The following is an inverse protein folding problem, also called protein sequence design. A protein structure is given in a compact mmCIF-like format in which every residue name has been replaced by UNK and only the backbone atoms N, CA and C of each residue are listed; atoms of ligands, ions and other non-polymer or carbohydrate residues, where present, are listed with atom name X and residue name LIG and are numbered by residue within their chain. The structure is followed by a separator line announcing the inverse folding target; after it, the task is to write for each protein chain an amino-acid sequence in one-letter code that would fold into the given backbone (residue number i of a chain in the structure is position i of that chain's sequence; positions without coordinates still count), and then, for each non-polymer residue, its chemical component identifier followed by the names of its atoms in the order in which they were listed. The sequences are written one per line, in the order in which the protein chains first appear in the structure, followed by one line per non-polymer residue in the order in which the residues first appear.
data_IF_350105618325
#
_entry.id   IF_350105618325
#
_cell.length_a   1.000
_cell.length_b   1.000
_cell.length_c   1.000
_cell.angle_alpha   90.00
_cell.angle_beta   90.00
_cell.angle_gamma   90.00
#
_symmetry.space_group_name_H-M   'P 1'
#
loop_
_entity.id
_entity.type
_entity.pdbx_description
1 polymer ?
#
# COMPACT_ATOMS: atom_id res chain seq x y z
N UNK A 1 41.79 -8.89 -21.21
CA UNK A 1 40.00 -9.49 -21.35
C UNK A 1 39.55 -9.24 -20.12
N UNK A 2 38.68 -8.43 -20.40
CA UNK A 2 38.29 -8.06 -18.99
C UNK A 2 36.53 -8.13 -19.34
N UNK A 3 35.97 -8.81 -19.00
CA UNK A 3 34.80 -9.37 -19.27
C UNK A 3 33.43 -9.13 -17.86
N UNK A 4 32.38 -8.50 -18.07
CA UNK A 4 31.16 -8.16 -17.00
C UNK A 4 31.87 -6.80 -16.27
N UNK A 5 30.84 -5.56 -16.64
CA UNK A 5 29.57 -5.40 -17.46
C UNK A 5 28.48 -6.60 -16.46
N UNK A 6 27.36 -5.73 -16.06
CA UNK A 6 26.13 -6.22 -15.67
C UNK A 6 25.56 -6.24 -14.35
N UNK A 7 26.34 -5.91 -12.97
CA UNK A 7 25.63 -5.85 -11.76
C UNK A 7 24.94 -4.86 -10.87
N UNK A 8 24.81 -3.68 -12.16
CA UNK A 8 24.66 -2.60 -11.38
C UNK A 8 23.20 -1.49 -12.03
N UNK A 9 22.55 -2.58 -12.76
CA UNK A 9 21.23 -2.06 -13.62
C UNK A 9 20.32 -2.59 -12.40
N UNK A 10 20.59 -3.86 -11.78
CA UNK A 10 19.02 -4.05 -11.22
C UNK A 10 19.08 -3.64 -9.42
N UNK A 11 19.97 -2.87 -9.41
CA UNK A 11 19.54 -2.10 -7.90
C UNK A 11 19.11 -0.65 -8.56
N UNK A 12 18.65 -0.09 -9.33
CA UNK A 12 18.14 1.22 -9.88
C UNK A 12 16.70 1.18 -10.45
N UNK A 13 16.03 0.62 -9.86
CA UNK A 13 14.27 0.72 -9.38
C UNK A 13 13.71 0.21 -8.25
N UNK A 14 14.29 0.60 -7.00
CA UNK A 14 13.84 1.38 -5.72
C UNK A 14 12.65 2.16 -6.25
N UNK A 15 11.41 1.84 -6.82
CA UNK A 15 10.84 2.63 -7.64
C UNK A 15 9.64 2.96 -6.22
N UNK A 16 10.31 4.91 -5.66
CA UNK A 16 9.56 5.51 -4.53
C UNK A 16 8.49 5.37 -5.32
N UNK A 17 6.87 5.03 -4.46
CA UNK A 17 5.99 4.84 -4.68
C UNK A 17 5.80 6.44 -5.37
N UNK A 18 4.98 6.53 -6.76
CA UNK A 18 4.73 7.79 -7.20
C UNK A 18 4.03 8.52 -6.26
N UNK A 19 3.89 10.20 -5.81
CA UNK A 19 3.41 10.74 -5.01
C UNK A 19 1.34 10.53 -4.72
N UNK A 20 0.82 9.74 -5.84
CA UNK A 20 -0.80 9.22 -5.81
C UNK A 20 -0.52 8.40 -4.74
N UNK A 21 0.14 7.56 -5.29
CA UNK A 21 0.25 6.35 -4.22
C UNK A 21 0.51 6.48 -3.01
N UNK A 22 1.20 7.29 -2.85
CA UNK A 22 2.12 7.67 -1.16
C UNK A 22 0.40 8.26 -0.31
N UNK A 23 0.00 9.08 -0.92
CA UNK A 23 -1.37 9.87 -0.65
C UNK A 23 -2.42 9.00 -0.75
N UNK A 24 -2.41 8.22 -1.44
CA UNK A 24 -3.54 6.46 -1.35
C UNK A 24 -2.85 5.09 0.07
N UNK A 25 -1.95 5.03 -0.22
CA UNK A 25 -1.01 3.92 1.11
C UNK A 25 -1.80 5.13 2.44
N UNK A 26 -1.56 6.52 3.04
CA UNK A 26 -1.84 7.70 4.06
C UNK A 26 -3.52 7.15 3.99
N UNK A 27 -4.07 7.79 2.87
CA UNK A 27 -5.66 7.38 3.38
C UNK A 27 -5.86 6.03 3.53
N UNK A 28 -5.36 5.05 2.78
CA UNK A 28 -5.90 3.81 3.37
C UNK A 28 -5.46 3.03 4.61
N UNK A 29 -4.21 3.57 5.20
CA UNK A 29 -3.66 3.60 6.62
C UNK A 29 -4.82 4.36 7.70
N UNK A 30 -5.51 5.56 7.38
CA UNK A 30 -6.36 6.20 7.90
C UNK A 30 -7.96 6.14 7.65
N UNK A 31 -8.31 5.15 6.87
CA UNK A 31 -9.54 4.32 6.81
C UNK A 31 -9.24 2.94 7.50
N UNK A 32 -8.19 2.70 7.99
CA UNK A 32 -8.47 1.08 8.27
C UNK A 32 -7.65 0.87 10.08
N UNK A 33 -6.84 2.09 10.47
CA UNK A 33 -6.26 2.06 11.50
C UNK A 33 -7.61 2.01 12.42
N UNK A 34 -8.68 3.16 12.52
CA UNK A 34 -10.06 2.99 13.41
C UNK A 34 -10.17 1.44 13.76
N UNK A 35 -9.94 0.62 12.76
CA UNK A 35 -10.88 -1.04 12.90
C UNK A 35 -9.43 -1.67 12.90
N UNK A 36 -9.24 -2.00 14.04
CA UNK A 36 -8.35 -3.64 14.02
C UNK A 36 -8.93 -4.72 13.49
N UNK A 37 -9.78 -4.85 13.68
CA UNK A 37 -10.26 -6.13 12.86
C UNK A 37 -10.43 -5.99 11.46
N UNK A 38 -9.66 -5.27 10.95
CA UNK A 38 -10.08 -4.55 9.53
C UNK A 38 -11.56 -4.59 8.87
N UNK A 39 -12.19 -3.98 7.52
CA UNK A 39 -12.93 -3.29 6.64
C UNK A 39 -13.07 -4.48 5.73
N UNK A 40 -14.18 -4.94 4.93
CA UNK A 40 -14.97 -5.00 4.06
C UNK A 40 -13.97 -4.37 3.25
N UNK A 41 -13.72 -5.12 1.69
CA UNK A 41 -13.35 -4.43 0.74
C UNK A 41 -14.10 -2.85 0.03
N UNK A 42 -15.38 -3.59 -0.09
CA UNK A 42 -16.48 -2.08 -0.66
C UNK A 42 -16.23 -1.39 0.45
N UNK A 43 -16.34 -1.71 1.48
CA UNK A 43 -16.20 -0.55 3.01
C UNK A 43 -15.20 0.20 2.72
N UNK A 44 -13.88 -0.39 2.42
CA UNK A 44 -13.06 0.62 2.26
C UNK A 44 -12.78 1.29 0.95
N UNK A 45 -13.58 1.09 -0.13
CA UNK A 45 -13.47 1.81 -1.60
C UNK A 45 -14.48 2.77 -1.28
N UNK A 46 -15.52 2.82 -0.74
CA UNK A 46 -16.47 3.57 -0.23
C UNK A 46 -15.58 5.09 0.41
N UNK A 47 -15.00 4.33 1.69
CA UNK A 47 -14.35 5.50 2.92
C UNK A 47 -13.51 6.01 1.92
N UNK A 48 -12.68 5.65 1.09
CA UNK A 48 -11.36 5.80 0.28
C UNK A 48 -12.00 7.17 -0.58
N UNK A 49 -13.12 6.81 -0.99
CA UNK A 49 -14.20 7.96 -2.39
C UNK A 49 -14.41 8.67 -1.79
N UNK A 50 -14.84 8.96 -0.55
CA UNK A 50 -15.06 9.80 0.15
C UNK A 50 -14.32 10.91 0.89
N UNK A 51 -12.88 10.30 0.99
CA UNK A 51 -11.70 10.98 1.49
C UNK A 51 -11.38 11.66 0.56
N UNK A 52 -11.11 10.92 -0.71
CA UNK A 52 -11.02 11.84 -2.52
C UNK A 52 -11.63 12.71 -2.43
N UNK A 53 -13.20 12.82 -2.23
CA UNK A 53 -13.69 13.71 -2.67
C UNK A 53 -13.91 14.90 -1.72
N UNK A 54 -13.35 14.88 -0.67
CA UNK A 54 -13.41 15.64 0.90
C UNK A 54 -12.24 16.70 0.72
N UNK A 55 -11.14 15.74 -0.02
CA UNK A 55 -9.85 16.54 -0.69
C UNK A 55 -9.66 17.06 -1.64
N UNK A 56 -11.12 17.51 -2.31
CA UNK A 56 -11.59 18.36 -3.76
C UNK A 56 -10.08 17.12 -4.37
N UNK A 57 -9.84 16.31 -4.30
CA UNK A 57 -9.06 15.32 -5.56
C UNK A 57 -9.74 14.18 -6.71
N UNK A 58 -9.12 14.27 -7.62
CA UNK A 58 -9.81 14.12 -8.95
C UNK A 58 -10.07 12.24 -8.75
N UNK A 59 -11.39 11.36 -8.70
CA UNK A 59 -11.36 10.19 -8.64
C UNK A 59 -11.75 9.46 -10.40
N UNK A 60 -10.67 9.30 -10.42
CA UNK A 60 -10.16 8.42 -11.74
C UNK A 60 -11.48 7.19 -11.95
N UNK A 61 -12.00 7.17 -13.27
CA UNK A 61 -12.32 5.34 -13.57
C UNK A 61 -11.51 4.41 -12.83
N UNK A 62 -10.29 4.39 -12.64
CA UNK A 62 -9.38 3.45 -12.06
C UNK A 62 -9.53 3.27 -10.69
N UNK A 63 -9.99 4.53 -10.39
CA UNK A 63 -9.87 4.63 -8.82
C UNK A 63 -9.68 3.17 -8.05
N UNK A 64 -10.65 3.04 -7.78
CA UNK A 64 -10.60 1.16 -6.71
C UNK A 64 -9.65 0.21 -7.31
N UNK A 65 -9.33 0.37 -8.45
CA UNK A 65 -8.01 -0.59 -8.97
C UNK A 65 -6.73 -0.54 -8.49
N UNK A 66 -6.51 1.28 -8.33
CA UNK A 66 -5.29 2.05 -8.01
C UNK A 66 -5.20 1.62 -6.55
N UNK A 67 -6.38 1.75 -5.55
CA UNK A 67 -6.40 1.63 -4.42
C UNK A 67 -6.20 0.07 -4.17
N UNK A 68 -6.55 -0.75 -4.51
CA UNK A 68 -6.12 -2.51 -4.63
C UNK A 68 -4.92 -2.79 -5.15
N UNK A 69 -4.10 -2.36 -5.83
CA UNK A 69 -2.98 -2.41 -5.99
C UNK A 69 -1.98 -1.75 -5.29
N UNK A 70 -2.36 -0.22 -4.74
CA UNK A 70 -1.62 0.36 -3.72
C UNK A 70 -1.52 -1.10 -2.36
N UNK A 71 -2.86 -1.62 -2.12
CA UNK A 71 -3.29 -2.13 -0.91
C UNK A 71 -2.47 -3.66 -0.98
N UNK A 72 -1.90 -4.21 -1.81
CA UNK A 72 -1.75 -5.52 -2.03
C UNK A 72 -0.11 -5.24 -2.34
N UNK A 73 0.31 -3.81 -2.98
CA UNK A 73 1.99 -3.83 -2.87
C UNK A 73 2.46 -3.76 -1.54
N UNK A 74 1.67 -3.40 -0.36
CA UNK A 74 1.87 -3.19 0.96
C UNK A 74 1.27 -4.28 1.89
N UNK A 75 0.70 -5.46 1.30
CA UNK A 75 -0.23 -6.28 1.86
C UNK A 75 0.83 -7.50 2.10
N UNK A 76 0.81 -7.86 3.73
CA UNK A 76 1.80 -9.54 3.44
C UNK A 76 1.37 -10.25 3.01
N UNK A 77 2.42 -11.24 2.31
CA UNK A 77 2.21 -12.25 1.38
C UNK A 77 1.67 -12.68 0.22
N UNK A 78 1.52 -10.99 -0.33
CA UNK A 78 1.37 -10.55 -1.96
C UNK A 78 2.24 -9.84 -2.87
N UNK A 79 3.72 -9.96 -1.76
CA UNK A 79 4.68 -9.04 -2.56
C UNK A 79 5.63 -9.80 -3.69
N UNK A 80 5.13 -10.94 -3.85
CA UNK A 80 6.26 -11.95 -4.61
C UNK A 80 6.28 -11.54 -6.27
N UNK A 81 5.86 -10.94 -6.50
CA UNK A 81 5.77 -10.13 -7.76
C UNK A 81 6.48 -8.47 -7.64
N UNK A 82 6.34 -7.73 -6.28
CA UNK A 82 6.92 -6.68 -6.28
C UNK A 82 8.54 -6.09 -6.08
N UNK A 83 9.62 -7.21 -6.19
CA UNK A 83 10.44 -6.94 -5.64
C UNK A 83 11.01 -6.11 -4.18
N UNK A 84 9.76 -6.19 -3.73
CA UNK A 84 9.84 -6.11 -2.05
C UNK A 84 9.98 -6.87 -1.17
N UNK A 85 11.78 -6.87 -0.67
CA UNK A 85 12.06 -7.98 -0.23
C UNK A 85 12.27 -7.57 1.32
N UNK A 86 11.49 -6.28 1.95
CA UNK A 86 11.71 -5.83 3.26
C UNK A 86 10.31 -5.73 3.64
N UNK A 87 10.02 -7.31 5.25
CA UNK A 87 8.99 -6.92 5.68
C UNK A 87 8.67 -5.75 6.43
N UNK A 88 9.38 -4.77 6.66
CA UNK A 88 9.54 -3.79 7.27
C UNK A 88 8.22 -2.50 6.81
N UNK A 89 8.45 -2.69 5.25
CA UNK A 89 7.43 -2.28 4.13
C UNK A 89 5.82 -2.65 4.32
N UNK A 90 5.99 -3.85 5.01
CA UNK A 90 4.64 -4.87 4.82
C UNK A 90 3.69 -4.47 6.15
N UNK A 91 2.87 -3.79 5.90
CA UNK A 91 1.67 -3.03 7.33
C UNK A 91 0.44 -3.32 6.98
N UNK A 92 -0.37 -3.57 5.33
CA UNK A 92 -1.66 -4.30 5.32
C UNK A 92 -1.49 -5.65 5.53
N UNK A 93 -2.64 -6.15 5.88
CA UNK A 93 -2.74 -8.10 5.86
C UNK A 93 -4.19 -7.98 5.57
N UNK A 94 -4.36 -9.09 5.95
CA UNK A 94 -5.80 -9.92 5.41
C UNK A 94 -5.92 -11.13 6.78
N UNK A 95 -6.95 -10.56 7.49
CA UNK A 95 -7.48 -11.22 8.50
C UNK A 95 -7.48 -12.89 8.10
N UNK A 96 -7.29 -13.94 8.94
CA UNK A 96 -7.50 -15.62 8.20
C UNK A 96 -8.67 -15.75 8.85
N UNK A 97 -8.67 -15.41 9.88
CA UNK A 97 -10.48 -15.87 10.60
C UNK A 97 -11.53 -15.17 10.33
N UNK A 98 -11.82 -14.35 8.91
CA UNK A 98 -12.53 -13.58 8.10
C UNK A 98 -13.51 -14.27 7.61
N UNK A 99 -14.98 -15.11 7.19
CA UNK A 99 -14.93 -15.04 5.90
C UNK A 99 -14.77 -13.49 5.34
N UNK A 100 -14.73 -13.65 3.50
CA UNK A 100 -14.84 -13.39 2.55
C UNK A 100 -13.57 -11.80 2.84
N UNK A 101 -13.24 -11.09 1.80
CA UNK A 101 -11.86 -10.12 1.84
C UNK A 101 -12.29 -9.26 2.50
N UNK A 102 -11.47 -8.91 3.52
CA UNK A 102 -11.23 -8.07 4.64
C UNK A 102 -9.36 -8.06 4.72
N UNK A 103 -9.73 -6.31 4.65
CA UNK A 103 -8.01 -5.69 4.28
C UNK A 103 -8.06 -5.24 6.05
N UNK A 104 -7.09 -4.88 6.59
CA UNK A 104 -6.64 -4.52 8.05
C UNK A 104 -5.25 -3.99 7.82
N UNK A 105 -4.84 -3.12 8.75
CA UNK A 105 -3.71 -2.26 8.69
C UNK A 105 -2.65 -2.35 10.12
N UNK A 106 -1.07 -3.39 10.35
CA UNK A 106 -0.84 -3.40 11.56
C UNK A 106 -0.50 -1.93 12.07
N UNK A 107 -1.04 -1.28 12.93
CA UNK A 107 -0.73 -0.06 13.41
C UNK A 107 0.43 0.70 13.76
N UNK A 108 1.34 -0.88 14.34
CA UNK A 108 3.21 -0.23 14.65
C UNK A 108 3.58 0.29 13.16
N UNK A 109 3.26 -0.66 11.95
CA UNK A 109 4.58 -0.46 11.58
C UNK A 109 3.77 0.45 10.11
N UNK A 110 2.55 0.42 10.03
CA UNK A 110 1.86 1.46 9.74
C UNK A 110 2.52 3.06 10.20
N UNK A 111 2.37 3.04 11.16
CA UNK A 111 2.83 4.61 11.95
C UNK A 111 4.68 5.01 11.81
N UNK A 112 5.41 3.40 11.51
CA UNK A 112 6.87 3.32 11.50
C UNK A 112 6.97 3.93 9.65
N UNK A 113 6.17 3.72 8.77
CA UNK A 113 5.97 3.99 7.18
C UNK A 113 5.75 5.52 7.40
N UNK A 114 4.60 6.35 8.06
CA UNK A 114 4.28 7.66 7.81
C UNK A 114 5.51 8.58 8.22
N UNK A 115 6.14 8.07 9.51
CA UNK A 115 7.14 8.82 10.24
C UNK A 115 8.66 8.45 9.21
N UNK A 116 9.20 7.48 8.68
CA UNK A 116 9.39 7.44 7.52
C UNK A 116 10.10 8.51 6.88
N UNK A 117 11.31 9.30 6.19
CA UNK A 117 11.57 9.87 5.01
C UNK A 117 11.43 9.47 3.86
N UNK A 118 11.07 7.98 3.79
CA UNK A 118 10.38 7.27 2.39
C UNK A 118 8.85 7.54 2.07
N UNK A 119 8.55 7.88 2.79
CA UNK A 119 6.61 8.22 3.03
C UNK A 119 6.28 9.87 2.17
N UNK A 120 7.52 10.30 1.86
CA UNK A 120 7.17 11.89 1.31
C UNK A 120 8.84 12.12 0.25
#
# INVERSE_FOLDING_TARGET
MTKLAFDDAAARWRERPKPMDQSRVADLIAVLEPHPRGLRRWSVMRAMRARAEKANRDISPKFEDDVERVFRRFCEGDNVRAGITNASEEFFFRPKETAGEVWAVRKERARAWLESPAAF
#
